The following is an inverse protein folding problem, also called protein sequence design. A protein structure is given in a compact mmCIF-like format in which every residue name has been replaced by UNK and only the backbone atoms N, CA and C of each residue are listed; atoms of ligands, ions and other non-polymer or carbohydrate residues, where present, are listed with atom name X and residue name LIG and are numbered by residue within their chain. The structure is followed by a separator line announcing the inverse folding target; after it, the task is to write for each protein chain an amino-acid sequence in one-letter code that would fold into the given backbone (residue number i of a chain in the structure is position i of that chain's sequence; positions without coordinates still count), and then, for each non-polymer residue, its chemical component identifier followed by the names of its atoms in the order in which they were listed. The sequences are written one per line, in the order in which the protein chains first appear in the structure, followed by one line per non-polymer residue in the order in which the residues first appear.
data_IF_143965204938
#
_entry.id   IF_143965204938
#
_cell.length_a   1.000
_cell.length_b   1.000
_cell.length_c   1.000
_cell.angle_alpha   90.00
_cell.angle_beta   90.00
_cell.angle_gamma   90.00
#
_symmetry.space_group_name_H-M   'P 1'
#
loop_
_entity.id
_entity.type
_entity.pdbx_description
1 polymer ?
#
# COMPACT_ATOMS: atom_id res chain seq x y z
N UNK A 1 20.20 -29.88 -15.44
CA UNK A 1 19.63 -28.83 -16.28
C UNK A 1 20.00 -27.52 -16.32
N UNK A 2 20.64 -26.67 -17.54
CA UNK A 2 21.03 -25.48 -17.58
C UNK A 2 19.68 -24.42 -16.95
N UNK A 3 19.21 -24.50 -16.20
CA UNK A 3 17.60 -23.29 -15.76
C UNK A 3 17.54 -22.17 -17.02
N UNK A 4 16.67 -21.92 -17.35
CA UNK A 4 17.10 -21.40 -18.84
C UNK A 4 16.58 -20.09 -18.33
N UNK A 5 17.61 -19.25 -19.14
CA UNK A 5 17.73 -17.93 -18.52
C UNK A 5 16.40 -16.89 -18.80
N UNK A 6 15.32 -17.35 -19.59
CA UNK A 6 13.92 -16.91 -19.45
C UNK A 6 13.59 -17.04 -17.99
N UNK A 7 13.06 -18.16 -17.46
CA UNK A 7 13.10 -18.47 -16.46
C UNK A 7 13.11 -17.42 -15.12
N UNK A 8 14.37 -17.34 -15.04
CA UNK A 8 14.77 -16.60 -14.47
C UNK A 8 14.84 -15.08 -14.28
N UNK A 9 14.39 -14.86 -15.44
CA UNK A 9 14.29 -13.06 -15.70
C UNK A 9 12.53 -12.92 -15.10
N UNK A 10 11.92 -14.34 -15.50
CA UNK A 10 10.58 -13.90 -15.22
C UNK A 10 10.42 -14.08 -13.67
N UNK A 11 10.69 -15.24 -12.92
CA UNK A 11 10.95 -15.06 -11.68
C UNK A 11 10.97 -14.19 -11.23
N UNK A 12 12.10 -13.38 -11.31
CA UNK A 12 12.74 -12.39 -11.00
C UNK A 12 11.81 -10.99 -11.31
N UNK A 13 10.98 -10.43 -12.01
CA UNK A 13 10.29 -9.63 -12.46
C UNK A 13 8.84 -10.01 -11.72
N UNK A 14 8.06 -11.31 -11.09
CA UNK A 14 7.03 -11.99 -10.99
C UNK A 14 7.19 -11.35 -9.23
N UNK A 15 8.46 -11.41 -8.87
CA UNK A 15 9.11 -11.11 -7.09
C UNK A 15 8.90 -9.66 -6.98
N UNK A 16 9.51 -8.86 -8.21
CA UNK A 16 9.53 -7.64 -8.33
C UNK A 16 8.23 -7.21 -8.13
N UNK A 17 7.24 -7.30 -8.88
CA UNK A 17 5.85 -6.94 -8.58
C UNK A 17 4.68 -7.03 -7.99
N UNK A 18 5.15 -8.65 -7.08
CA UNK A 18 4.78 -9.27 -5.84
C UNK A 18 4.79 -8.20 -4.67
N UNK A 19 6.26 -7.54 -4.69
CA UNK A 19 6.61 -6.71 -3.56
C UNK A 19 6.23 -5.24 -3.62
N UNK A 20 5.74 -5.23 -4.90
CA UNK A 20 5.06 -3.97 -4.68
C UNK A 20 3.85 -3.70 -3.98
N UNK A 21 2.95 -4.99 -3.86
CA UNK A 21 1.91 -4.72 -2.66
C UNK A 21 2.44 -4.33 -1.19
N UNK A 22 3.64 -4.41 -0.76
CA UNK A 22 4.20 -4.20 0.51
C UNK A 22 3.82 -2.76 0.99
N UNK A 23 3.86 -1.59 0.40
CA UNK A 23 3.98 -0.36 0.76
C UNK A 23 2.67 0.40 -0.28
N UNK A 24 2.65 0.34 -1.27
CA UNK A 24 2.49 1.38 -2.41
C UNK A 24 1.05 1.68 -2.29
N UNK A 25 0.23 1.18 -1.11
CA UNK A 25 -1.61 1.80 -0.96
C UNK A 25 -0.64 2.49 0.24
N UNK A 26 -0.19 2.47 1.30
CA UNK A 26 0.09 3.66 2.31
C UNK A 26 0.89 4.45 1.48
N UNK A 27 2.11 4.42 1.17
CA UNK A 27 2.76 5.36 0.25
C UNK A 27 1.93 6.69 -0.66
N UNK A 28 1.00 5.68 -1.07
CA UNK A 28 0.17 6.38 -2.10
C UNK A 28 -1.31 7.20 -0.82
N UNK A 29 -1.57 6.46 -0.17
CA UNK A 29 -2.65 7.72 0.49
C UNK A 29 -1.78 8.38 1.34
N UNK A 30 -0.89 8.09 1.72
CA UNK A 30 0.03 9.93 2.49
C UNK A 30 0.20 10.66 1.66
N UNK A 31 0.23 10.36 0.30
CA UNK A 31 0.29 11.21 -1.20
C UNK A 31 -0.88 12.58 -1.15
N UNK A 32 -2.00 11.71 -0.83
CA UNK A 32 -3.30 11.85 -1.26
C UNK A 32 -3.77 12.72 0.13
N UNK A 33 -3.24 12.67 1.33
CA UNK A 33 -3.41 13.47 2.23
C UNK A 33 -3.84 15.20 1.86
N UNK A 34 -3.05 15.73 1.18
CA UNK A 34 -3.03 17.03 1.15
C UNK A 34 -4.46 17.50 0.22
N UNK A 35 -5.50 16.72 -0.32
CA UNK A 35 -6.56 16.31 -1.55
C UNK A 35 -7.57 16.21 -0.49
N UNK A 36 -7.66 15.17 0.48
CA UNK A 36 -8.39 14.57 1.43
C UNK A 36 -8.60 15.74 2.89
N UNK A 37 -7.64 16.20 3.05
CA UNK A 37 -7.62 17.21 4.37
C UNK A 37 -8.84 18.79 3.83
N UNK A 38 -8.87 18.89 2.66
CA UNK A 38 -9.47 19.96 1.99
C UNK A 38 -11.17 19.66 2.20
N UNK A 39 -11.73 18.31 2.39
CA UNK A 39 -13.42 17.47 2.08
C UNK A 39 -13.24 16.57 3.42
N UNK A 40 -12.20 16.64 4.39
CA UNK A 40 -12.62 15.72 5.68
C UNK A 40 -13.02 16.85 6.70
N UNK A 41 -13.69 16.35 7.40
CA UNK A 41 -14.00 16.87 8.71
C UNK A 41 -12.77 17.37 9.68
N UNK A 42 -11.72 16.48 9.61
CA UNK A 42 -10.70 16.35 10.47
C UNK A 42 -9.90 17.60 10.17
N UNK A 43 -9.60 17.86 8.99
CA UNK A 43 -9.26 19.16 8.52
C UNK A 43 -7.50 19.09 8.35
N UNK A 44 -6.66 19.67 8.98
CA UNK A 44 -5.43 19.85 9.27
C UNK A 44 -5.06 18.56 10.46
N UNK A 45 -6.12 18.44 11.11
CA UNK A 45 -6.02 17.16 11.91
C UNK A 45 -5.65 15.68 11.31
N UNK A 46 -5.58 15.54 10.18
CA UNK A 46 -6.04 14.26 9.17
C UNK A 46 -4.63 13.65 9.31
N UNK A 47 -3.53 14.46 9.04
CA UNK A 47 -1.90 13.87 8.84
C UNK A 47 -1.78 13.78 10.37
N UNK A 48 -2.15 14.19 10.74
CA UNK A 48 -1.79 13.63 12.73
C UNK A 48 -2.39 12.37 13.27
N UNK A 49 -3.46 12.39 12.76
CA UNK A 49 -4.24 11.48 13.03
C UNK A 49 -3.76 10.05 12.79
N UNK A 50 -3.63 9.83 11.10
CA UNK A 50 -2.89 8.98 10.00
C UNK A 50 -1.35 8.57 10.82
N UNK A 51 -1.18 9.24 11.27
CA UNK A 51 0.60 8.99 11.81
C UNK A 51 0.34 8.10 13.05
N UNK A 52 -0.66 8.69 13.94
CA UNK A 52 -1.20 7.69 15.07
C UNK A 52 -1.64 6.70 14.45
N UNK A 53 -2.63 6.22 13.96
CA UNK A 53 -2.66 5.06 13.34
C UNK A 53 -1.72 4.19 12.61
N UNK A 54 -0.62 4.50 12.05
CA UNK A 54 0.20 3.89 11.69
C UNK A 54 1.04 3.82 12.84
N UNK A 55 1.64 4.44 13.41
CA UNK A 55 2.31 4.19 14.94
C UNK A 55 1.80 3.45 15.79
N UNK A 56 0.40 3.16 15.93
CA UNK A 56 -0.26 1.86 16.44
C UNK A 56 -0.22 0.21 15.65
N UNK A 57 -0.36 0.72 13.85
CA UNK A 57 -0.17 -0.43 13.39
C UNK A 57 0.80 -1.35 13.62
N UNK A 58 2.36 -0.03 13.89
CA UNK A 58 3.88 -1.13 14.25
C UNK A 58 3.10 -2.34 15.27
N UNK A 59 2.32 -2.39 16.18
CA UNK A 59 2.38 -3.68 16.55
C UNK A 59 1.92 -4.76 15.79
N UNK A 60 1.85 -4.70 14.60
CA UNK A 60 1.68 -5.74 14.10
C UNK A 60 2.68 -6.61 13.66
N UNK A 61 3.41 -6.23 13.46
CA UNK A 61 5.29 -7.21 13.66
C UNK A 61 5.36 -7.95 14.43
N UNK A 62 5.01 -7.02 15.87
CA UNK A 62 5.18 -7.69 17.38
C UNK A 62 4.19 -9.22 17.35
N UNK A 63 3.17 -8.79 16.83
CA UNK A 63 1.80 -9.81 17.07
C UNK A 63 2.69 -11.28 15.68
N UNK A 64 3.11 -11.05 14.73
CA UNK A 64 3.40 -12.05 13.63
C UNK A 64 4.72 -12.64 14.28
N UNK A 65 5.58 -12.31 15.25
CA UNK A 65 6.52 -12.40 15.82
C UNK A 65 6.22 -13.41 16.53
N UNK A 66 5.23 -12.96 17.82
CA UNK A 66 5.27 -13.72 18.49
C UNK A 66 4.10 -15.02 18.09
N UNK A 67 3.32 -15.07 17.32
CA UNK A 67 2.88 -16.18 16.03
C UNK A 67 3.90 -17.43 15.71
N UNK A 68 4.83 -16.34 15.71
CA UNK A 68 6.06 -17.75 15.11
C UNK A 68 6.54 -18.29 16.24
N UNK A 69 6.95 -17.68 16.68
CA UNK A 69 7.36 -18.32 18.27
C UNK A 69 6.69 -19.12 18.46
N UNK A 70 5.16 -19.09 18.20
CA UNK A 70 4.43 -19.77 19.27
C UNK A 70 3.86 -21.50 18.12
N UNK A 71 4.04 -21.57 16.89
CA UNK A 71 4.21 -22.07 15.98
C UNK A 71 5.22 -23.06 15.59
N UNK A 72 6.28 -22.21 15.59
CA UNK A 72 7.64 -22.93 15.24
C UNK A 72 7.54 -23.27 13.87
N UNK A 73 8.03 -24.73 13.49
CA UNK A 73 8.32 -25.68 12.37
C UNK A 73 6.66 -25.13 11.87
N UNK A 74 5.98 -25.02 11.71
CA UNK A 74 4.76 -25.17 11.42
C UNK A 74 4.26 -23.85 10.97
N UNK A 75 4.77 -22.65 10.84
CA UNK A 75 4.66 -21.26 10.76
C UNK A 75 4.55 -21.00 9.18
N UNK A 76 4.10 -21.35 8.34
CA UNK A 76 3.98 -20.81 6.92
C UNK A 76 3.74 -19.40 6.28
N UNK A 77 4.39 -19.23 5.56
CA UNK A 77 4.44 -17.83 5.28
C UNK A 77 3.22 -17.47 4.42
N UNK A 78 3.16 -18.54 3.15
CA UNK A 78 2.12 -18.18 1.75
C UNK A 78 0.74 -17.75 2.36
N UNK A 79 0.07 -18.33 3.51
CA UNK A 79 -1.49 -18.36 3.93
C UNK A 79 -1.16 -16.56 3.84
N UNK A 80 -0.53 -16.31 4.97
CA UNK A 80 -0.24 -14.71 5.56
C UNK A 80 0.12 -13.66 4.35
N UNK A 81 0.71 -14.23 3.16
CA UNK A 81 1.06 -13.23 1.98
C UNK A 81 -0.30 -13.13 1.68
N UNK A 82 -1.17 -14.27 1.19
CA UNK A 82 -2.56 -14.11 0.67
C UNK A 82 -3.32 -13.43 1.37
N UNK A 83 -3.52 -13.24 2.56
CA UNK A 83 -3.97 -12.71 3.49
C UNK A 83 -3.84 -11.07 3.66
N UNK A 84 -2.53 -10.76 3.14
CA UNK A 84 -1.94 -9.73 3.32
C UNK A 84 -2.47 -8.47 1.78
N UNK A 85 -1.96 -9.43 0.94
CA UNK A 85 -2.66 -8.99 -0.41
C UNK A 85 -4.07 -8.91 -1.13
N UNK A 86 -4.83 -9.86 -0.48
CA UNK A 86 -6.19 -9.89 -0.90
C UNK A 86 -6.96 -8.71 0.43
N UNK A 87 -6.33 -8.66 1.30
CA UNK A 87 -7.13 -8.11 2.07
C UNK A 87 -6.47 -6.71 1.94
N UNK A 88 -5.71 -6.33 1.72
CA UNK A 88 -4.65 -4.80 1.63
C UNK A 88 -5.68 -4.59 0.40
N UNK A 89 -6.11 -5.44 -0.89
CA UNK A 89 -6.84 -5.26 -2.10
C UNK A 89 -8.51 -4.47 -1.83
N UNK A 90 -9.05 -5.16 -0.87
CA UNK A 90 -10.34 -5.28 -0.38
C UNK A 90 -9.87 -3.84 0.28
N UNK A 91 -9.00 -3.38 0.92
CA UNK A 91 -9.34 -2.11 1.78
C UNK A 91 -9.25 -1.10 1.02
N UNK A 92 -8.33 -1.29 0.29
CA UNK A 92 -7.97 -0.12 -0.85
C UNK A 92 -9.48 -0.10 -2.01
N UNK A 93 -9.78 -0.96 -2.23
CA UNK A 93 -11.63 -0.58 -2.85
C UNK A 93 -12.74 -0.31 -1.70
N UNK A 94 -12.79 -1.00 -0.27
CA UNK A 94 -13.42 -0.13 0.25
C UNK A 94 -13.31 1.28 0.51
N UNK A 95 -12.02 1.72 0.50
CA UNK A 95 -11.34 2.93 0.62
C UNK A 95 -12.13 3.88 0.03
N UNK A 96 -12.16 3.48 -1.40
CA UNK A 96 -12.06 3.91 -2.52
C UNK A 96 -13.21 4.04 -2.88
N UNK A 97 -14.81 3.69 -1.78
CA UNK A 97 -16.11 4.22 -2.19
C UNK A 97 -16.44 4.82 -0.76
N UNK A 98 -15.71 4.66 0.36
CA UNK A 98 -15.90 5.03 1.49
C UNK A 98 -15.39 6.67 1.89
N UNK A 99 -14.49 6.68 1.61
CA UNK A 99 -13.37 7.97 2.10
C UNK A 99 -13.83 9.22 1.95
N UNK A 100 -15.24 8.98 1.45
CA UNK A 100 -15.85 10.52 2.13
C UNK A 100 -17.30 10.38 2.79
N UNK A 101 -17.16 9.48 3.11
CA UNK A 101 -18.22 8.98 4.04
C UNK A 101 -18.08 9.22 5.73
N UNK A 102 -18.41 10.16 6.15
CA UNK A 102 -18.30 10.45 7.88
C UNK A 102 -19.81 9.90 8.47
N UNK A 103 -18.88 9.74 9.86
CA UNK A 103 -20.25 9.33 10.72
C UNK A 103 -19.79 10.27 11.65
N UNK A 104 -21.21 10.74 12.65
CA UNK A 104 -21.82 11.58 13.64
C UNK A 104 -21.14 10.71 14.76
N UNK A 105 -20.15 11.09 15.70
CA UNK A 105 -19.07 10.18 16.79
C UNK A 105 -19.29 11.60 17.85
N UNK A 106 -19.53 11.77 19.03
CA UNK A 106 -19.19 12.31 19.85
C UNK A 106 -19.13 14.02 19.97
N UNK A 107 -19.84 14.10 19.17
CA UNK A 107 -21.01 15.17 18.88
C UNK A 107 -20.25 16.21 17.84
N UNK A 108 -19.48 15.08 16.76
CA UNK A 108 -18.39 15.72 15.45
C UNK A 108 -19.08 14.34 14.28
N UNK A 109 -18.47 15.14 13.12
CA UNK A 109 -18.17 14.24 11.96
C UNK A 109 -17.00 13.79 12.09
N UNK A 110 -16.77 12.26 11.80
CA UNK A 110 -15.83 11.91 11.50
C UNK A 110 -15.46 10.76 10.28
N UNK A 111 -14.49 10.85 9.96
CA UNK A 111 -13.81 10.09 8.97
C UNK A 111 -13.72 8.45 9.31
N UNK A 112 -14.39 8.19 10.29
CA UNK A 112 -14.17 6.38 10.63
C UNK A 112 -13.91 5.85 9.49
N UNK A 113 -14.55 5.51 8.50
CA UNK A 113 -14.09 4.65 7.49
C UNK A 113 -13.03 5.06 6.47
N UNK A 114 -12.66 5.70 6.69
CA UNK A 114 -11.19 6.28 6.35
C UNK A 114 -10.19 5.86 7.30
N UNK A 115 -10.25 6.04 8.63
CA UNK A 115 -9.29 5.82 9.23
C UNK A 115 -9.34 4.48 9.64
N UNK A 116 -10.81 3.24 9.79
CA UNK A 116 -10.30 2.29 9.71
C UNK A 116 -9.80 1.37 8.51
N UNK A 117 -9.66 1.83 7.38
CA UNK A 117 -9.15 1.26 6.44
C UNK A 117 -7.72 1.72 6.49
N UNK A 118 -7.55 3.28 6.37
CA UNK A 118 -6.11 4.03 6.52
C UNK A 118 -5.24 2.63 7.91
N UNK A 119 -6.37 2.46 8.82
CA UNK A 119 -5.09 1.47 10.06
C UNK A 119 -5.03 -0.24 9.45
N UNK A 120 -6.32 -0.50 8.74
CA UNK A 120 -5.59 -1.77 8.52
C UNK A 120 -4.95 -1.94 7.18
N UNK A 121 -4.60 -1.04 6.01
CA UNK A 121 -3.79 -1.06 5.29
C UNK A 121 -2.18 -1.12 6.27
N UNK A 122 -2.05 0.62 6.87
CA UNK A 122 -0.86 0.26 7.78
C UNK A 122 -0.37 -1.04 8.62
N UNK A 123 -1.74 -2.02 9.30
CA UNK A 123 -1.21 -3.33 9.65
C UNK A 123 -0.68 -4.23 9.11
N UNK A 124 -1.03 -4.14 7.55
CA UNK A 124 -0.46 -5.03 6.25
C UNK A 124 0.39 -4.53 6.32
N UNK A 125 0.90 -3.39 6.07
CA UNK A 125 1.96 -2.88 5.31
C UNK A 125 3.06 -2.87 6.26
N UNK A 126 3.10 -2.14 7.54
CA UNK A 126 3.95 -2.71 8.90
C UNK A 126 4.77 -4.28 8.67
N UNK A 127 3.28 -5.26 8.58
CA UNK A 127 3.77 -6.65 8.35
C UNK A 127 4.46 -7.52 7.28
N UNK A 128 4.31 -6.95 6.25
CA UNK A 128 4.13 -7.47 4.89
C UNK A 128 5.98 -7.87 4.45
N UNK A 129 6.84 -6.06 4.84
CA UNK A 129 7.88 -6.60 4.67
C UNK A 129 8.71 -7.98 5.59
N UNK A 130 8.26 -7.53 6.85
CA UNK A 130 8.47 -9.15 7.22
C UNK A 130 8.38 -10.50 7.13
N UNK A 131 7.25 -10.72 6.41
CA UNK A 131 6.48 -11.64 6.37
C UNK A 131 7.02 -12.39 4.75
N UNK A 132 7.52 -11.42 3.93
CA UNK A 132 7.97 -11.08 2.76
C UNK A 132 9.93 -11.49 2.20
N UNK A 133 10.39 -10.81 3.21
CA UNK A 133 11.51 -11.13 3.74
C UNK A 133 11.82 -12.61 3.58
N UNK A 134 11.15 -13.45 4.62
CA UNK A 134 11.18 -14.47 5.31
C UNK A 134 10.61 -15.62 4.24
N UNK A 135 9.59 -15.03 3.60
CA UNK A 135 9.54 -16.28 2.41
C UNK A 135 10.59 -16.23 1.10
N UNK A 136 11.13 -15.35 1.01
CA UNK A 136 12.61 -14.93 0.11
C UNK A 136 13.54 -15.62 0.99
N UNK A 137 13.23 -16.30 1.82
CA UNK A 137 14.70 -16.83 3.07
C UNK A 137 14.20 -18.49 1.98
N UNK A 138 13.42 -18.73 1.99
CA UNK A 138 13.78 -20.34 0.67
C UNK A 138 13.83 -19.67 -0.90
N UNK A 139 14.28 -18.80 -1.59
CA UNK A 139 14.99 -18.22 -2.67
C UNK A 139 16.69 -17.95 -2.44
N UNK A 140 17.63 -18.48 -3.44
CA UNK A 140 18.61 -17.83 -3.42
C UNK A 140 19.03 -16.17 -3.45
N UNK A 141 20.28 -15.81 -2.59
CA UNK A 141 20.19 -14.21 -2.31
C UNK A 141 19.91 -13.41 -3.37
N UNK A 142 20.38 -13.67 -5.00
CA UNK A 142 19.96 -13.03 -6.14
C UNK A 142 18.66 -12.59 -6.23
N UNK A 143 17.80 -13.48 -5.71
CA UNK A 143 16.17 -12.75 -5.54
C UNK A 143 15.98 -11.80 -4.51
N UNK A 144 16.78 -11.55 -3.25
CA UNK A 144 16.93 -10.55 -2.46
C UNK A 144 16.64 -9.50 -3.29
N UNK A 145 17.68 -8.76 -4.83
CA UNK A 145 17.44 -7.87 -5.24
C UNK A 145 16.20 -7.29 -5.71
N UNK A 146 15.49 -8.18 -6.33
CA UNK A 146 14.61 -8.15 -6.70
C UNK A 146 13.19 -7.55 -6.12
N UNK A 147 13.25 -7.66 -4.53
CA UNK A 147 12.51 -7.61 -3.42
C UNK A 147 12.75 -6.17 -3.15
N UNK A 148 14.33 -5.89 -2.96
CA UNK A 148 14.11 -4.17 -2.98
C UNK A 148 13.63 -3.49 -4.08
N UNK A 149 14.02 -3.87 -5.17
CA UNK A 149 13.57 -3.27 -6.60
C UNK A 149 11.75 -3.05 -6.37
N UNK A 150 10.97 -4.13 -6.00
CA UNK A 150 10.06 -3.89 -5.69
C UNK A 150 9.63 -2.91 -4.94
N UNK A 151 10.01 -2.97 -3.53
CA UNK A 151 9.95 -2.23 -2.44
C UNK A 151 9.85 -0.65 -3.13
N UNK A 152 11.57 -0.68 -4.32
CA UNK A 152 11.87 1.13 -4.19
C UNK A 152 10.33 1.02 -5.44
N UNK A 153 9.98 0.78 -6.22
CA UNK A 153 8.97 1.14 -6.77
C UNK A 153 7.42 1.71 -6.20
N UNK A 154 7.74 1.14 -4.98
CA UNK A 154 6.31 1.68 -4.21
C UNK A 154 6.09 3.22 -3.76
N UNK A 155 7.44 3.80 -3.84
CA UNK A 155 7.22 4.95 -3.95
C UNK A 155 7.57 5.77 -5.45
N UNK A 156 8.06 5.53 -6.09
CA UNK A 156 7.92 5.76 -7.24
C UNK A 156 6.73 5.56 -8.36
N UNK A 157 5.37 4.70 -8.10
CA UNK A 157 4.81 4.62 -8.61
C UNK A 157 3.53 5.54 -7.95
N UNK A 158 3.64 5.39 -6.80
CA UNK A 158 2.18 6.67 -6.14
C UNK A 158 2.70 7.99 -6.78
N UNK A 159 3.80 8.38 -6.61
CA UNK A 159 4.30 9.56 -7.04
C UNK A 159 3.93 10.42 -8.14
N UNK A 160 4.03 9.54 -9.69
CA UNK A 160 4.02 9.49 -10.89
C UNK A 160 2.68 9.64 -10.81
N UNK A 161 1.56 8.89 -10.50
CA UNK A 161 0.21 9.01 -10.17
C UNK A 161 -0.56 10.69 -9.50
N UNK A 162 0.58 10.70 -9.07
CA UNK A 162 -0.14 11.96 -8.21
C UNK A 162 0.48 13.41 -9.10
N UNK A 163 1.50 13.14 -9.56
CA UNK A 163 2.14 14.46 -10.38
C UNK A 163 0.76 14.00 -11.15
N UNK A 164 0.65 13.13 -12.25
CA UNK A 164 -0.47 12.72 -13.30
C UNK A 164 -1.72 13.67 -13.00
N UNK A 165 -2.45 13.22 -11.56
CA UNK A 165 -3.58 13.88 -10.94
C UNK A 165 -3.33 15.57 -10.67
N UNK A 166 -2.06 16.02 -10.44
CA UNK A 166 -1.89 17.59 -10.53
C UNK A 166 -2.13 17.78 -8.96
N UNK A 167 -1.70 16.80 -7.65
CA UNK A 167 -1.56 17.08 -6.85
C UNK A 167 -0.23 17.66 -6.35
N UNK A 168 -0.51 19.11 -5.13
CA UNK A 168 0.13 20.16 -5.20
C UNK A 168 -0.02 21.45 -5.89
N UNK A 169 -0.71 21.71 -6.80
CA UNK A 169 -0.67 23.22 -7.42
C UNK A 169 -1.22 24.08 -6.19
N UNK A 170 -0.13 25.70 -6.91
CA UNK A 170 0.02 26.26 -5.87
C UNK A 170 -1.71 27.04 -5.86
N UNK A 171 -1.87 26.82 -4.51
CA UNK A 171 -2.94 27.81 -3.82
C UNK A 171 -3.44 28.87 -4.36
N UNK A 172 -4.10 29.36 -5.18
CA UNK A 172 -4.20 30.99 -5.15
C UNK A 172 -5.16 31.75 -4.16
N UNK A 173 -4.54 32.22 -3.22
CA UNK A 173 -5.03 33.34 -2.34
C UNK A 173 -5.86 34.53 -3.25
N UNK A 174 -7.40 34.25 -3.43
CA UNK A 174 -8.06 35.44 -3.68
C UNK A 174 -8.74 36.03 -2.48
N UNK A 175 -9.04 37.73 -2.96
CA UNK A 175 -9.60 38.23 -1.89
C UNK A 175 -11.31 37.90 -1.71
N UNK A 176 -11.51 37.28 -0.73
CA UNK A 176 -13.18 37.81 -0.60
C UNK A 176 -14.12 38.93 -1.48
N UNK A 177 -15.15 38.56 -1.09
CA UNK A 177 -16.03 39.14 -1.95
C UNK A 177 -16.62 40.85 -1.36
N UNK A 178 -15.84 40.47 0.54
CA UNK A 178 -16.00 42.18 1.21
C UNK A 178 -14.35 42.46 1.29
N UNK A 179 -13.90 42.01 0.13
CA UNK A 179 -11.99 42.56 0.43
C UNK A 179 -11.57 42.63 1.49
N UNK A 180 -11.91 42.03 2.88
CA UNK A 180 -11.70 41.92 4.43
C UNK A 180 -10.91 40.54 4.48
N UNK A 181 -10.91 40.34 4.15
CA UNK A 181 -10.14 38.65 3.73
C UNK A 181 -9.69 37.89 2.45
N UNK A 182 -8.50 36.99 2.58
CA UNK A 182 -7.53 35.95 1.81
C UNK A 182 -8.15 34.93 1.73
N UNK A 183 -8.90 34.39 0.73
CA UNK A 183 -9.45 32.40 0.87
C UNK A 183 -8.09 31.85 0.12
N UNK A 184 -7.92 31.19 0.15
CA UNK A 184 -6.94 29.98 -0.11
C UNK A 184 -7.75 29.04 -1.47
N UNK A 185 -7.75 29.20 -2.82
CA UNK A 185 -8.30 28.69 -3.78
C UNK A 185 -7.63 27.60 -4.22
N UNK A 186 -7.55 25.86 -3.72
CA UNK A 186 -6.93 24.96 -4.19
C UNK A 186 -7.13 24.59 -5.86
N UNK A 187 -5.86 24.03 -6.76
CA UNK A 187 -6.73 23.51 -7.76
C UNK A 187 -6.98 22.59 -7.86
N UNK A 188 -8.41 21.89 -8.53
CA UNK A 188 -8.79 20.85 -9.09
C UNK A 188 -7.37 20.11 -9.67
N UNK A 189 -8.01 18.41 -8.65
CA UNK A 189 -6.96 17.17 -9.48
C UNK A 189 -7.73 16.82 -11.15
N UNK A 190 -6.95 16.29 -11.77
CA UNK A 190 -7.35 15.64 -12.94
C UNK A 190 -8.17 14.73 -12.90
N UNK A 191 -8.37 13.96 -12.00
CA UNK A 191 -8.87 12.77 -11.83
C UNK A 191 -8.97 12.68 -10.00
N UNK A 192 -10.16 11.86 -9.32
CA UNK A 192 -10.73 12.24 -8.07
C UNK A 192 -9.54 11.26 -7.49
N UNK A 193 -9.57 11.33 -6.33
CA UNK A 193 -8.82 10.51 -5.03
C UNK A 193 -9.58 9.16 -5.30
N UNK A 194 -10.48 8.77 -5.59
CA UNK A 194 -11.45 7.59 -5.87
C UNK A 194 -10.88 6.95 -6.89
N UNK A 195 -10.53 7.21 -8.31
CA UNK A 195 -9.96 6.78 -9.22
C UNK A 195 -8.51 6.07 -8.65
N UNK A 196 -7.70 7.55 -7.97
CA UNK A 196 -6.61 7.19 -7.65
C UNK A 196 -5.94 6.30 -7.12
N UNK A 197 -7.50 5.93 -5.75
CA UNK A 197 -7.09 4.67 -4.81
C UNK A 197 -7.38 3.15 -5.54
N UNK A 198 -8.13 3.07 -6.50
CA UNK A 198 -8.10 1.63 -7.45
C UNK A 198 -7.40 2.07 -8.41
N UNK A 199 -6.70 3.01 -8.90
CA UNK A 199 -4.95 2.70 -9.69
C UNK A 199 -4.64 1.93 -9.06
N UNK A 200 -4.11 2.29 -7.61
CA UNK A 200 -3.50 1.53 -6.42
C UNK A 200 -3.71 0.11 -6.37
N UNK A 201 -5.26 0.24 -6.35
CA UNK A 201 -5.93 -1.11 -6.09
C UNK A 201 -5.29 -2.19 -7.28
N UNK A 202 -5.30 -1.73 -8.59
CA UNK A 202 -4.77 -2.59 -10.16
C UNK A 202 -3.31 -3.12 -9.87
N UNK A 203 -2.50 -1.92 -8.76
CA UNK A 203 -0.91 -2.66 -8.73
C UNK A 203 -1.01 -3.72 -7.40
N UNK A 204 -1.81 -3.72 -6.69
CA UNK A 204 -1.87 -4.84 -5.19
C UNK A 204 -2.80 -5.95 -6.63
N UNK A 205 -3.75 -6.23 -6.81
CA UNK A 205 -4.32 -6.92 -7.98
C UNK A 205 -3.33 -7.85 -8.85
N UNK A 206 -2.25 -6.99 -9.60
CA UNK A 206 -1.40 -7.05 -10.46
C UNK A 206 -0.30 -8.23 -9.35
N UNK A 207 0.07 -7.81 -8.16
CA UNK A 207 0.86 -8.19 -6.99
C UNK A 207 0.00 -10.07 -7.00
N UNK A 208 -1.16 -9.83 -6.76
CA UNK A 208 -1.72 -10.90 -6.59
C UNK A 208 -1.72 -12.02 -7.18
N UNK A 209 -1.87 -11.81 -8.63
CA UNK A 209 -1.58 -12.57 -9.88
C UNK A 209 0.09 -12.65 -9.99
N UNK A 210 1.05 -12.22 -9.43
CA UNK A 210 2.32 -12.67 -9.64
C UNK A 210 2.65 -13.35 -8.80
N UNK A 211 2.18 -13.34 -7.60
CA UNK A 211 2.26 -14.32 -6.22
C UNK A 211 1.44 -15.66 -6.90
N UNK A 212 0.49 -15.46 -7.38
CA UNK A 212 -0.49 -17.01 -8.09
C UNK A 212 0.67 -17.44 -8.78
N UNK A 213 0.73 -16.71 -9.91
CA UNK A 213 1.73 -17.27 -10.63
C UNK A 213 3.18 -18.28 -10.36
N UNK A 214 3.68 -17.48 -9.37
CA UNK A 214 4.86 -17.98 -8.86
C UNK A 214 4.52 -19.03 -7.79
N UNK A 215 3.48 -19.50 -7.32
CA UNK A 215 3.11 -20.56 -6.32
C UNK A 215 2.52 -21.82 -7.53
N UNK A 216 1.53 -21.40 -9.12
CA UNK A 216 1.34 -22.09 -9.47
C UNK A 216 1.83 -22.61 -10.92
N UNK A 217 2.74 -22.18 -11.09
CA UNK A 217 3.55 -22.48 -12.04
C UNK A 217 5.13 -22.92 -11.81
N UNK A 218 5.22 -23.96 -12.55
CA UNK A 218 6.38 -24.31 -12.58
C UNK A 218 7.65 -23.40 -12.51
N UNK A 219 7.73 -22.27 -12.90
CA UNK A 219 8.98 -21.31 -12.81
C UNK A 219 9.87 -21.15 -11.93
N UNK A 220 9.26 -21.31 -10.75
CA UNK A 220 10.23 -21.35 -9.29
C UNK A 220 11.75 -22.86 -9.79
N UNK A 221 11.03 -23.74 -10.00
CA UNK A 221 11.49 -24.97 -10.30
C UNK A 221 12.33 -24.93 -11.63
N UNK A 222 12.09 -23.99 -12.67
CA UNK A 222 12.56 -23.97 -13.66
C UNK A 222 14.01 -23.03 -13.89
N UNK A 223 13.58 -21.79 -13.51
CA UNK A 223 14.65 -20.80 -12.64
C UNK A 223 15.76 -21.70 -11.75
N UNK A 224 15.66 -22.70 -11.25
CA UNK A 224 16.17 -23.02 -9.85
C UNK A 224 16.63 -22.01 -9.17
N UNK A 225 15.51 -21.69 -8.24
CA UNK A 225 15.22 -20.33 -7.88
C UNK A 225 15.63 -20.65 -6.22
N UNK A 226 14.90 -21.63 -5.51
CA UNK A 226 14.77 -22.16 -4.39
C UNK A 226 16.35 -22.70 -3.81
N UNK A 227 16.71 -22.43 -2.46
CA UNK A 227 18.01 -22.74 -1.91
C UNK A 227 17.98 -24.21 -2.11
N UNK A 228 19.34 -25.35 -2.15
CA UNK A 228 19.02 -26.30 -1.56
C UNK A 228 19.06 -27.24 -0.22
#
# INVERSE_FOLDING_TARGET
HVPAQWARTTCFILIAVMNLSAWIDLEGLVGEIPLIVTQAPEGWALPSAASLCLSVANIAPIIIVLLRWRQGNRFSEIPYIYLIIVVGLLSCCVLAFTWQRTIFLFGRERSVWFFGSFFTLSMLDCSSSLVFFDYMKLFRDHYLTAVFLGEGLTGIIPMFLLLAQGVGGEATCVLTTNGTSLEPIYSEPRFSVKIYILLLGCVIAASLISFILLRWTNIIALADAVQP
#
